data_IF_604749114339
#
_entry.id   IF_604749114339
#
_cell.length_a   1.000
_cell.length_b   1.000
_cell.length_c   1.000
_cell.angle_alpha   90.00
_cell.angle_beta   90.00
_cell.angle_gamma   90.00
#
_symmetry.space_group_name_H-M   'P 1'
#
loop_
_entity.id
_entity.type
_entity.pdbx_description
1 polymer ?
#
# COMPACT_ATOMS: atom_id res chain seq x y z
N UNK A 1 -43.09 32.67 -34.53
CA UNK A 1 -41.82 33.11 -34.51
C UNK A 1 -40.95 32.98 -33.07
N UNK A 2 -41.52 33.47 -32.09
CA UNK A 2 -40.98 34.59 -30.84
C UNK A 2 -40.82 32.87 -29.75
N UNK A 3 -41.67 31.94 -29.73
CA UNK A 3 -42.00 30.92 -29.19
C UNK A 3 -40.79 29.67 -29.27
N UNK A 4 -40.83 29.82 -30.63
CA UNK A 4 -39.16 28.54 -31.24
C UNK A 4 -37.98 29.41 -30.57
N UNK A 5 -37.91 30.91 -30.44
CA UNK A 5 -36.34 31.04 -30.36
C UNK A 5 -36.34 31.40 -28.91
N UNK A 6 -37.36 31.08 -27.98
CA UNK A 6 -37.40 30.83 -26.61
C UNK A 6 -36.90 29.38 -25.85
N UNK A 7 -37.27 28.62 -27.20
CA UNK A 7 -37.01 26.89 -27.11
C UNK A 7 -35.54 26.86 -27.07
N UNK A 8 -35.10 27.02 -28.47
CA UNK A 8 -33.68 27.23 -28.88
C UNK A 8 -32.91 27.68 -27.53
N UNK A 9 -32.72 28.95 -26.95
CA UNK A 9 -32.18 29.75 -25.91
C UNK A 9 -32.08 29.06 -24.81
N UNK A 10 -33.31 28.17 -24.34
CA UNK A 10 -33.23 27.29 -23.53
C UNK A 10 -32.38 26.22 -23.40
N UNK A 11 -32.51 25.33 -24.62
CA UNK A 11 -31.77 24.48 -25.20
C UNK A 11 -30.51 24.94 -24.95
N UNK A 12 -29.65 26.24 -25.34
CA UNK A 12 -28.46 26.11 -25.44
C UNK A 12 -27.85 26.63 -24.24
N UNK A 13 -28.71 27.14 -22.94
CA UNK A 13 -28.43 27.26 -21.91
C UNK A 13 -27.86 25.92 -20.78
N UNK A 14 -28.89 24.87 -21.46
CA UNK A 14 -28.72 23.71 -20.91
C UNK A 14 -27.46 23.22 -21.31
N UNK A 15 -27.19 22.65 -22.10
CA UNK A 15 -25.73 22.28 -23.36
C UNK A 15 -24.83 23.28 -22.90
N UNK A 16 -24.66 24.26 -22.22
CA UNK A 16 -23.44 25.37 -21.69
C UNK A 16 -23.71 24.81 -19.85
N UNK A 17 -24.49 24.47 -19.10
CA UNK A 17 -24.03 24.85 -17.89
C UNK A 17 -24.02 23.04 -17.84
N UNK A 18 -24.02 22.00 -18.58
CA UNK A 18 -23.56 20.38 -17.93
C UNK A 18 -21.81 20.22 -17.92
N UNK A 19 -21.34 20.99 -18.94
CA UNK A 19 -19.42 21.10 -18.73
C UNK A 19 -19.22 21.71 -17.43
N UNK A 20 -20.11 22.66 -16.66
CA UNK A 20 -19.25 23.51 -16.15
C UNK A 20 -19.62 22.61 -14.67
N UNK A 21 -20.94 21.91 -14.57
CA UNK A 21 -20.92 20.89 -13.37
C UNK A 21 -20.58 19.86 -13.27
N UNK A 22 -20.11 19.20 -13.96
CA UNK A 22 -19.61 18.10 -14.35
C UNK A 22 -17.87 18.42 -13.89
N UNK A 23 -17.20 19.59 -14.94
CA UNK A 23 -15.90 19.98 -14.13
C UNK A 23 -15.92 20.04 -12.32
N UNK A 24 -16.60 20.89 -12.02
CA UNK A 24 -16.62 21.27 -10.28
C UNK A 24 -16.95 19.90 -9.72
N UNK A 25 -18.12 19.38 -10.17
CA UNK A 25 -18.06 17.94 -9.12
C UNK A 25 -16.65 16.85 -9.22
N UNK A 26 -16.22 17.01 -10.36
CA UNK A 26 -14.88 16.67 -10.41
C UNK A 26 -14.16 16.63 -9.55
N UNK A 27 -13.62 18.18 -9.56
CA UNK A 27 -13.05 19.10 -8.55
C UNK A 27 -13.26 18.75 -7.39
N UNK A 28 -14.38 18.91 -7.32
CA UNK A 28 -15.10 18.20 -5.52
C UNK A 28 -13.99 16.88 -4.73
N UNK A 29 -14.64 16.07 -5.90
CA UNK A 29 -14.75 14.74 -5.43
C UNK A 29 -12.84 14.26 -5.28
N UNK A 30 -12.24 15.15 -6.68
CA UNK A 30 -10.72 15.21 -6.39
C UNK A 30 -10.01 15.61 -5.20
N UNK A 31 -10.84 16.51 -4.25
CA UNK A 31 -10.13 17.38 -2.96
C UNK A 31 -10.88 16.48 -1.92
N UNK A 32 -11.84 15.91 -2.37
CA UNK A 32 -12.31 15.07 -1.16
C UNK A 32 -11.59 13.44 -0.93
N UNK A 33 -11.03 12.89 -1.80
CA UNK A 33 -10.33 11.41 -1.77
C UNK A 33 -8.92 12.18 -1.65
N UNK A 34 -8.29 13.32 -1.70
CA UNK A 34 -7.09 13.94 -1.83
C UNK A 34 -6.89 14.31 0.03
N UNK A 35 -8.31 15.06 0.75
CA UNK A 35 -7.96 15.25 1.95
C UNK A 35 -8.32 13.58 2.74
N UNK A 36 -9.09 12.77 2.35
CA UNK A 36 -8.79 11.18 3.17
C UNK A 36 -7.41 10.98 2.62
N UNK A 37 -6.62 10.89 1.56
CA UNK A 37 -5.67 10.49 1.47
C UNK A 37 -4.35 11.08 2.76
N UNK A 38 -4.73 12.00 2.76
CA UNK A 38 -3.47 13.46 3.31
C UNK A 38 -4.06 13.42 5.31
N UNK A 39 -5.58 12.88 5.61
CA UNK A 39 -5.71 12.73 6.83
C UNK A 39 -4.42 12.32 8.14
N UNK A 40 -4.15 11.27 8.15
CA UNK A 40 -3.37 10.90 8.78
C UNK A 40 -2.11 11.48 8.82
N UNK A 41 -1.59 12.24 7.49
CA UNK A 41 -0.50 12.68 7.25
C UNK A 41 -0.49 14.43 8.02
N UNK A 42 -1.59 14.84 7.89
CA UNK A 42 -1.83 16.24 8.68
C UNK A 42 -2.20 16.45 10.16
N UNK A 43 -1.83 15.14 10.54
CA UNK A 43 -1.48 14.88 11.61
C UNK A 43 -0.55 15.10 12.31
N UNK A 44 0.74 14.80 11.36
CA UNK A 44 2.34 14.83 11.92
C UNK A 44 2.61 16.75 12.02
N UNK A 45 2.64 16.91 13.57
CA UNK A 45 3.57 18.34 13.05
C UNK A 45 4.49 18.33 13.15
N UNK A 46 5.39 19.46 12.57
CA UNK A 46 6.81 19.30 12.11
C UNK A 46 7.45 20.88 13.17
N UNK A 47 8.40 20.56 13.86
CA UNK A 47 9.15 22.40 14.12
C UNK A 47 10.06 21.98 13.41
N UNK A 48 10.69 22.92 14.23
CA UNK A 48 12.51 23.70 13.62
C UNK A 48 13.25 22.47 14.55
N UNK A 49 12.76 21.56 15.39
CA UNK A 49 13.61 20.65 15.77
C UNK A 49 13.52 19.41 15.66
N UNK A 50 12.25 19.38 15.72
CA UNK A 50 11.72 17.74 15.79
C UNK A 50 10.63 17.39 14.74
N UNK A 51 10.01 16.06 15.00
CA UNK A 51 8.81 16.16 14.03
C UNK A 51 7.76 15.08 15.32
N UNK A 52 6.55 15.68 15.80
CA UNK A 52 5.53 14.84 16.41
C UNK A 52 4.32 14.44 15.88
N UNK A 53 4.58 12.83 16.18
CA UNK A 53 3.62 12.20 15.32
C UNK A 53 2.68 11.06 16.60
N UNK A 54 2.05 10.12 16.38
CA UNK A 54 1.52 9.20 17.15
C UNK A 54 2.03 7.79 16.48
N UNK A 55 2.29 7.19 16.51
CA UNK A 55 2.54 5.67 15.96
C UNK A 55 1.78 4.87 16.55
N UNK A 56 2.55 3.60 16.06
CA UNK A 56 0.83 2.18 16.35
C UNK A 56 1.10 1.57 17.51
N UNK A 57 2.19 2.08 18.46
CA UNK A 57 1.96 1.08 20.05
C UNK A 57 1.80 2.26 21.46
N UNK A 58 2.18 4.01 20.74
CA UNK A 58 1.94 4.63 21.86
C UNK A 58 0.40 5.26 21.97
N UNK A 59 0.07 5.43 22.74
CA UNK A 59 -1.14 6.48 22.78
C UNK A 59 -1.12 7.76 23.08
N UNK A 60 0.20 8.36 23.12
CA UNK A 60 0.95 9.87 23.04
C UNK A 60 1.50 9.97 22.37
N UNK A 61 1.63 10.93 21.39
CA UNK A 61 2.37 11.43 20.35
C UNK A 61 4.03 11.26 20.73
N UNK A 62 4.59 11.09 20.18
CA UNK A 62 5.91 10.46 20.06
C UNK A 62 6.75 11.94 19.31
N UNK A 63 7.76 12.97 20.29
CA UNK A 63 8.26 13.41 19.80
C UNK A 63 9.77 13.14 19.11
N UNK A 64 10.04 13.26 18.31
CA UNK A 64 11.45 12.36 17.36
C UNK A 64 12.33 13.66 17.31
N UNK A 65 13.69 14.10 17.81
CA UNK A 65 14.44 14.85 16.85
C UNK A 65 15.01 14.89 15.62
N UNK A 66 14.85 15.84 14.95
CA UNK A 66 15.58 15.66 13.46
C UNK A 66 16.64 15.60 13.47
N UNK A 67 17.50 14.93 12.30
CA UNK A 67 18.45 14.37 11.92
C UNK A 67 19.31 13.36 13.18
N UNK A 68 17.91 12.31 13.76
CA UNK A 68 18.14 11.31 14.79
C UNK A 68 19.82 10.51 14.09
N UNK A 69 20.86 11.01 15.45
CA UNK A 69 22.15 10.53 14.74
C UNK A 69 22.01 8.83 13.94
N UNK A 70 22.26 7.42 15.20
CA UNK A 70 22.73 6.03 14.84
C UNK A 70 21.45 5.84 14.71
N UNK A 71 20.79 5.42 13.05
CA UNK A 71 19.55 4.80 13.02
C UNK A 71 19.65 3.46 12.87
N UNK A 72 18.74 2.88 13.54
CA UNK A 72 18.74 1.06 13.27
C UNK A 72 17.16 1.09 12.70
N UNK A 73 16.91 0.62 11.08
CA UNK A 73 16.15 0.45 10.49
C UNK A 73 15.46 -1.22 10.22
N UNK A 74 14.57 -2.01 11.19
CA UNK A 74 14.79 -3.26 11.36
C UNK A 74 13.51 -3.90 10.27
N UNK A 75 12.78 -3.66 9.24
CA UNK A 75 11.89 -4.02 8.73
C UNK A 75 12.37 -3.33 7.24
N UNK A 76 12.64 -4.51 6.37
CA UNK A 76 12.94 -4.04 4.88
C UNK A 76 12.15 -3.06 3.73
N UNK A 77 11.05 -2.85 3.97
CA UNK A 77 9.92 -2.20 3.46
C UNK A 77 10.15 -0.67 3.78
N UNK A 78 10.42 -1.15 5.41
CA UNK A 78 10.78 0.73 5.70
C UNK A 78 12.21 1.11 6.28
N UNK A 79 13.08 0.13 5.68
CA UNK A 79 14.39 0.62 5.04
C UNK A 79 14.50 1.39 4.32
N UNK A 80 13.99 0.56 2.61
CA UNK A 80 13.61 1.28 1.33
C UNK A 80 12.49 2.25 2.01
N UNK A 81 11.59 2.52 2.29
CA UNK A 81 10.92 3.63 2.84
C UNK A 81 12.21 4.94 3.17
N UNK A 82 12.59 4.40 4.62
CA UNK A 82 13.78 5.65 4.90
C UNK A 82 14.42 6.29 4.20
N UNK A 83 15.36 5.46 3.15
CA UNK A 83 16.01 5.23 1.76
C UNK A 83 15.42 6.47 0.46
N UNK A 84 14.17 6.18 0.51
CA UNK A 84 13.18 6.82 -0.50
C UNK A 84 12.97 8.25 0.22
N UNK A 85 12.73 8.60 1.61
CA UNK A 85 12.42 9.49 2.30
C UNK A 85 14.21 10.60 2.83
N UNK A 86 14.72 10.03 1.66
CA UNK A 86 16.49 10.79 1.81
C UNK A 86 17.14 10.61 3.20
N UNK A 87 17.28 9.21 3.54
CA UNK A 87 17.65 8.81 5.00
C UNK A 87 18.88 8.48 4.71
N UNK A 88 19.91 7.86 5.53
CA UNK A 88 20.96 6.59 5.73
C UNK A 88 20.17 5.97 7.21
N UNK A 89 19.89 4.54 6.88
CA UNK A 89 20.34 3.87 7.75
C UNK A 89 21.83 3.30 8.74
N UNK A 90 21.75 3.17 9.86
CA UNK A 90 23.47 2.82 10.32
C UNK A 90 23.21 1.30 10.40
N UNK A 91 22.35 0.86 10.87
CA UNK A 91 21.54 -0.41 11.41
C UNK A 91 20.46 -0.73 10.26
N UNK A 92 20.44 -2.01 9.45
CA UNK A 92 20.05 -2.81 8.74
C UNK A 92 19.18 -4.38 9.13
N UNK A 93 18.50 -5.12 8.61
CA UNK A 93 18.10 -6.16 8.11
C UNK A 93 18.77 -6.89 6.68
N UNK A 94 19.66 -7.65 6.61
CA UNK A 94 19.90 -8.46 5.77
C UNK A 94 18.95 -9.41 4.85
N UNK A 95 19.21 -9.64 4.16
CA UNK A 95 18.03 -10.76 3.43
C UNK A 95 17.08 -10.60 3.30
N UNK A 96 16.43 -9.26 3.22
CA UNK A 96 14.98 -8.90 3.01
C UNK A 96 14.72 -8.98 1.42
N UNK A 97 13.65 -9.53 0.77
CA UNK A 97 13.16 -9.95 -0.35
C UNK A 97 12.75 -7.91 -0.80
N UNK A 98 12.10 -7.04 0.10
CA UNK A 98 12.26 -6.00 -0.52
C UNK A 98 13.45 -4.59 -0.63
N UNK A 99 14.24 -5.23 -0.02
CA UNK A 99 15.77 -4.73 -0.12
C UNK A 99 16.29 -4.69 -1.63
N UNK A 100 16.10 -6.48 -1.72
CA UNK A 100 16.79 -6.85 -3.06
C UNK A 100 15.70 -6.48 -4.62
N UNK A 101 14.90 -6.16 -3.80
CA UNK A 101 13.31 -5.17 -5.01
C UNK A 101 13.87 -3.91 -5.51
N UNK A 102 14.16 -3.00 -4.12
CA UNK A 102 14.80 -1.73 -3.88
C UNK A 102 16.11 -1.67 -4.69
N UNK A 103 16.67 -2.77 -4.46
CA UNK A 103 18.36 -2.92 -5.68
C UNK A 103 17.68 -2.83 -7.03
N UNK A 104 16.73 -3.37 -7.19
CA UNK A 104 16.54 -3.60 -8.88
C UNK A 104 16.05 -2.59 -9.21
N UNK A 105 15.16 -1.63 -8.74
CA UNK A 105 15.02 -0.22 -9.64
C UNK A 105 15.57 1.07 -9.07
N UNK A 106 16.34 0.83 -8.13
CA UNK A 106 17.36 2.21 -7.54
C UNK A 106 18.66 1.77 -8.08
N UNK A 107 19.13 0.86 -8.43
CA UNK A 107 20.70 0.28 -8.52
C UNK A 107 21.37 0.50 -7.10
N UNK A 108 21.00 0.41 -6.39
CA UNK A 108 21.55 0.48 -5.23
C UNK A 108 21.00 -0.94 -3.99
N UNK A 109 21.87 -1.59 -3.63
CA UNK A 109 22.22 -2.03 -2.64
C UNK A 109 22.40 -1.44 -1.23
N UNK A 110 21.39 -1.40 -0.55
CA UNK A 110 21.90 -0.25 1.40
C UNK A 110 22.49 -1.07 1.94
N UNK A 111 22.83 -2.59 1.83
CA UNK A 111 23.49 -3.18 2.64
C UNK A 111 25.10 -3.53 2.51
N UNK A 112 25.22 -3.02 1.31
CA UNK A 112 26.65 -2.89 0.93
C UNK A 112 26.95 -1.08 1.25
N UNK A 113 25.87 0.09 1.53
CA UNK A 113 26.45 0.73 1.71
C UNK A 113 27.94 1.29 3.21
N UNK A 114 28.32 2.32 3.06
CA UNK A 114 29.77 2.56 3.95
C UNK A 114 28.84 2.80 5.45
N UNK A 115 29.56 2.03 5.97
CA UNK A 115 29.15 2.41 7.81
C UNK A 115 27.81 1.66 8.04
N UNK A 116 26.86 0.66 7.19
CA UNK A 116 25.89 0.04 7.55
C UNK A 116 26.38 -1.54 8.29
N UNK A 117 25.71 -1.77 9.07
CA UNK A 117 25.85 -2.72 9.61
C UNK A 117 24.30 -3.40 9.90
N UNK A 118 24.71 -4.70 9.28
CA UNK A 118 23.21 -5.61 9.12
C UNK A 118 23.11 -6.23 10.82
N UNK A 119 21.98 -5.95 11.19
CA UNK A 119 21.73 -6.27 12.91
C UNK A 119 21.17 -7.43 12.83
N UNK A 120 20.46 -7.93 11.73
CA UNK A 120 18.87 -9.35 11.36
C UNK A 120 19.44 -9.04 10.15
N UNK A 121 19.81 -10.95 9.88
CA UNK A 121 19.30 -11.71 8.82
C UNK A 121 17.95 -11.47 7.66
N UNK A 122 16.78 -11.22 8.49
CA UNK A 122 15.31 -11.54 8.39
C UNK A 122 14.65 -10.62 8.92
N UNK A 123 13.63 -9.89 8.07
CA UNK A 123 12.69 -8.91 8.79
C UNK A 123 11.64 -9.98 9.64
N UNK A 124 11.60 -11.06 9.56
CA UNK A 124 10.49 -11.75 9.99
C UNK A 124 10.47 -11.64 11.74
N UNK A 125 11.85 -11.13 12.64
CA UNK A 125 11.91 -10.83 13.74
C UNK A 125 12.09 -11.88 14.58
N UNK A 126 11.36 -13.52 14.40
CA UNK A 126 11.92 -14.33 14.67
C UNK A 126 13.45 -14.78 15.87
N UNK A 127 13.88 -14.12 15.01
CA UNK A 127 15.45 -14.58 15.17
C UNK A 127 16.51 -12.91 15.03
N UNK A 128 15.98 -11.94 15.64
CA UNK A 128 16.53 -10.80 16.24
C UNK A 128 17.46 -10.89 17.42
N UNK A 129 18.83 -10.65 17.36
CA UNK A 129 19.61 -10.55 18.45
C UNK A 129 19.08 -9.38 19.05
N UNK A 130 18.34 -9.19 20.21
CA UNK A 130 17.85 -8.29 21.30
C UNK A 130 19.72 -7.56 21.44
N UNK A 131 20.00 -8.47 21.98
CA UNK A 131 21.38 -7.67 23.10
C UNK A 131 22.36 -7.34 21.73
N UNK A 132 22.55 -7.44 20.52
CA UNK A 132 23.32 -7.03 19.40
C UNK A 132 22.60 -5.84 18.86
N UNK A 133 20.96 -5.69 18.84
CA UNK A 133 20.61 -4.68 18.55
C UNK A 133 20.92 -3.49 19.32
N UNK A 134 21.28 -3.99 20.88
CA UNK A 134 21.51 -2.90 22.06
C UNK A 134 22.46 -2.68 21.90
N UNK A 135 23.38 -3.53 21.74
CA UNK A 135 24.95 -3.03 21.84
C UNK A 135 25.62 -2.39 20.74
N UNK A 136 24.49 -2.08 20.01
CA UNK A 136 25.21 -1.14 18.41
C UNK A 136 24.53 -0.25 19.07
N UNK A 137 23.61 0.59 19.82
CA UNK A 137 23.57 1.78 20.55
C UNK A 137 23.01 2.77 19.46
N UNK A 138 22.10 2.15 18.97
CA UNK A 138 21.42 3.08 17.80
C UNK A 138 20.75 4.80 18.68
N UNK A 139 20.67 5.53 18.06
CA UNK A 139 19.70 7.27 18.60
C UNK A 139 18.37 6.80 18.72
N UNK A 140 17.35 6.10 17.30
CA UNK A 140 16.68 5.80 17.03
C UNK A 140 16.31 4.17 16.04
N UNK A 141 15.26 3.19 16.54
CA UNK A 141 14.94 2.20 16.19
C UNK A 141 13.56 2.51 15.25
N UNK A 142 13.55 2.07 13.77
CA UNK A 142 12.24 2.46 13.26
C UNK A 142 12.04 0.69 13.05
N UNK A 143 10.83 0.14 13.28
CA UNK A 143 10.33 -1.42 13.44
C UNK A 143 8.53 -1.10 12.79
N UNK A 144 8.64 -2.38 12.89
CA UNK A 144 6.82 -2.90 12.40
C UNK A 144 6.06 -3.54 13.76
N UNK A 145 5.13 -3.57 14.28
CA UNK A 145 4.11 -3.95 15.36
C UNK A 145 4.21 -4.90 14.90
N UNK A 146 3.43 -5.54 13.39
CA UNK A 146 3.48 -6.51 13.22
C UNK A 146 4.47 -7.63 13.07
N UNK A 147 5.94 -7.16 13.68
CA UNK A 147 6.85 -8.58 13.70
C UNK A 147 7.04 -8.87 15.01
N UNK A 148 7.39 -10.00 15.05
CA UNK A 148 7.39 -10.79 16.20
C UNK A 148 8.57 -9.96 17.00
N UNK A 149 9.92 -9.67 16.77
CA UNK A 149 11.18 -9.04 16.89
C UNK A 149 9.96 -7.42 17.56
N UNK A 150 9.18 -6.87 17.46
CA UNK A 150 8.85 -5.60 17.84
C UNK A 150 8.56 -6.00 19.90
N UNK A 151 7.79 -7.29 19.83
CA UNK A 151 7.89 -8.07 21.84
C UNK A 151 8.65 -8.09 22.22
N UNK A 152 9.97 -8.48 21.56
CA UNK A 152 11.28 -8.50 22.38
C UNK A 152 11.70 -7.42 22.55
N UNK A 153 12.22 -6.58 21.70
CA UNK A 153 12.72 -5.49 21.58
C UNK A 153 12.57 -4.16 22.17
N UNK A 154 11.04 -3.99 22.23
CA UNK A 154 10.33 -2.93 22.74
C UNK A 154 10.73 -2.27 24.47
N UNK A 155 10.65 -3.81 25.34
CA UNK A 155 10.96 -3.28 26.80
C UNK A 155 12.38 -3.13 27.02
N UNK A 156 13.32 -3.70 26.33
CA UNK A 156 14.59 -3.10 26.57
C UNK A 156 15.39 -2.60 25.47
N UNK A 157 14.98 -1.79 24.63
CA UNK A 157 15.03 -0.56 24.02
C UNK A 157 14.91 1.10 25.35
N UNK A 158 13.31 0.55 25.66
CA UNK A 158 13.06 1.63 26.64
C UNK A 158 13.91 1.65 27.90
N UNK A 159 14.11 0.39 28.30
CA UNK A 159 15.26 0.38 29.61
C UNK A 159 16.68 1.05 29.06
N UNK A 160 17.00 1.22 27.91
CA UNK A 160 18.17 1.67 27.44
C UNK A 160 18.03 3.34 26.88
N UNK A 161 16.74 3.52 27.52
CA UNK A 161 16.44 5.13 26.83
C UNK A 161 16.32 5.18 25.52
N UNK A 162 16.48 4.37 24.35
CA UNK A 162 16.46 4.30 23.22
C UNK A 162 14.90 4.59 22.50
N UNK A 163 14.43 5.39 21.69
CA UNK A 163 13.15 5.43 21.26
C UNK A 163 13.31 4.48 20.20
N UNK A 164 11.60 4.23 20.05
CA UNK A 164 11.30 3.30 18.87
C UNK A 164 10.06 4.13 18.35
N UNK A 165 10.28 3.79 16.71
CA UNK A 165 8.98 4.14 16.23
C UNK A 165 8.64 3.23 15.39
N UNK A 166 7.30 2.61 16.13
CA UNK A 166 6.66 1.49 16.03
C UNK A 166 5.51 1.36 14.84
N UNK A 167 5.91 1.15 13.54
CA UNK A 167 5.12 1.96 12.55
C UNK A 167 3.85 0.57 12.35
N UNK A 168 2.32 0.96 12.25
CA UNK A 168 1.81 0.20 11.30
C UNK A 168 1.83 0.44 9.98
N UNK A 169 1.62 0.12 8.89
CA UNK A 169 1.70 0.45 7.25
C UNK A 169 0.64 -0.12 6.43
N UNK A 170 -0.53 -0.29 6.01
CA UNK A 170 -1.36 -0.73 5.68
C UNK A 170 -1.71 -0.37 4.59
N UNK A 171 -1.79 1.07 3.67
CA UNK A 171 -2.89 1.44 2.93
C UNK A 171 -1.89 2.78 2.58
N UNK A 172 -2.40 3.75 1.40
CA UNK A 172 -1.26 4.72 0.71
C UNK A 172 -1.33 5.79 1.77
N UNK A 173 -2.38 6.07 2.73
CA UNK A 173 -2.37 7.35 3.62
C UNK A 173 -1.14 7.08 4.69
N UNK A 174 -1.10 5.66 4.81
CA UNK A 174 0.01 5.03 5.91
C UNK A 174 1.13 5.38 5.15
N UNK A 175 1.58 5.51 3.66
CA UNK A 175 2.41 5.73 3.18
C UNK A 175 2.73 7.35 2.89
N UNK A 176 1.71 7.81 2.93
CA UNK A 176 2.08 9.74 2.86
C UNK A 176 2.08 10.17 4.36
N UNK A 177 1.62 9.62 5.64
CA UNK A 177 2.32 9.63 6.93
C UNK A 177 3.55 9.39 7.16
N UNK A 178 3.63 8.31 6.74
CA UNK A 178 5.52 7.76 7.55
C UNK A 178 6.48 8.40 6.39
N UNK A 179 6.37 8.57 5.03
CA UNK A 179 6.61 9.46 4.24
C UNK A 179 7.27 10.78 4.65
N UNK A 180 5.94 11.70 5.35
CA UNK A 180 6.41 12.65 5.86
C UNK A 180 7.21 13.05 7.54
N UNK A 181 7.19 12.22 7.88
CA UNK A 181 7.39 11.74 9.16
C UNK A 181 9.34 11.59 8.62
N UNK A 182 9.28 10.72 8.14
CA UNK A 182 11.01 10.67 7.39
C UNK A 182 11.62 11.32 6.24
N UNK A 183 11.10 12.22 5.68
CA UNK A 183 11.38 13.20 4.81
C UNK A 183 11.76 14.28 5.89
N UNK A 184 10.77 14.49 6.84
CA UNK A 184 11.48 15.57 8.03
C UNK A 184 12.42 15.29 8.69
N UNK A 185 12.20 13.98 9.43
CA UNK A 185 13.49 13.50 10.11
C UNK A 185 14.74 13.42 9.70
N UNK A 186 14.90 13.27 8.25
CA UNK A 186 16.02 12.87 7.87
C UNK A 186 15.95 14.35 7.14
N UNK A 187 15.85 15.63 7.59
CA UNK A 187 16.05 17.05 7.12
C UNK A 187 16.14 17.30 5.37
N UNK A 188 15.17 16.29 4.90
CA UNK A 188 14.74 16.61 3.47
C UNK A 188 13.31 16.63 2.86
N UNK A 189 12.75 17.75 3.78
CA UNK A 189 11.49 18.37 3.61
C UNK A 189 10.92 18.30 2.42
N UNK A 190 11.45 18.95 1.37
CA UNK A 190 11.03 18.92 -0.07
C UNK A 190 10.62 18.07 -0.82
N UNK A 191 11.22 16.54 0.27
CA UNK A 191 10.72 15.39 -1.01
C UNK A 191 9.51 15.29 -0.67
N UNK A 192 8.79 15.59 0.15
CA UNK A 192 7.79 16.00 0.41
C UNK A 192 6.76 16.29 -0.75
N UNK A 193 7.17 17.78 -1.47
CA UNK A 193 6.83 18.37 -2.29
C UNK A 193 6.93 17.60 -3.78
N UNK A 194 8.38 17.07 -3.72
CA UNK A 194 8.87 16.64 -5.01
C UNK A 194 8.24 15.23 -5.74
N UNK A 195 8.19 14.19 -3.88
CA UNK A 195 7.91 12.36 -4.07
C UNK A 195 6.51 12.50 -3.13
N UNK A 196 5.92 12.30 -2.70
CA UNK A 196 4.68 12.31 -1.87
C UNK A 196 3.52 12.92 -2.52
N UNK A 197 3.74 14.57 -2.69
CA UNK A 197 2.64 15.27 -3.62
C UNK A 197 2.41 14.59 -4.85
N UNK A 198 3.54 14.58 -5.82
CA UNK A 198 2.92 13.98 -7.18
C UNK A 198 2.74 12.68 -7.18
N UNK A 199 2.86 11.82 -6.25
CA UNK A 199 2.63 10.33 -6.26
C UNK A 199 0.64 10.51 -5.99
N UNK A 200 0.35 11.58 -5.20
CA UNK A 200 -0.87 11.73 -4.06
C UNK A 200 -1.76 11.95 -5.90
N UNK A 201 -1.17 13.10 -6.06
CA UNK A 201 -1.93 13.63 -7.59
C UNK A 201 -2.05 12.73 -8.42
N UNK A 202 -1.15 11.83 -9.03
CA UNK A 202 -1.52 10.47 -9.89
C UNK A 202 -2.31 9.78 -9.46
N UNK A 203 -2.41 9.41 -8.23
CA UNK A 203 -3.40 8.54 -7.14
C UNK A 203 -5.11 9.16 -7.72
N UNK A 204 -4.92 10.29 -7.44
CA UNK A 204 -6.06 11.00 -6.85
C UNK A 204 -6.71 10.90 -8.94
N UNK A 205 -5.93 11.31 -9.64
CA UNK A 205 -6.33 11.12 -11.21
C UNK A 205 -7.02 9.98 -11.71
N UNK A 206 -6.06 8.80 -11.36
CA UNK A 206 -6.70 7.35 -11.59
C UNK A 206 -7.98 6.86 -10.90
N UNK A 207 -8.18 7.24 -9.64
CA UNK A 207 -9.49 7.75 -8.75
C UNK A 207 -10.81 8.15 -9.29
N UNK A 208 -10.85 9.27 -9.70
CA UNK A 208 -11.19 10.51 -10.54
C UNK A 208 -11.77 10.21 -12.00
N UNK A 209 -10.75 9.37 -12.60
CA UNK A 209 -11.06 8.58 -13.80
C UNK A 209 -12.38 7.60 -13.63
N UNK A 210 -12.36 6.60 -12.62
CA UNK A 210 -13.18 5.72 -12.29
C UNK A 210 -14.54 6.53 -11.93
N UNK A 211 -15.91 5.79 -12.68
CA UNK A 211 -16.96 6.07 -12.27
C UNK A 211 -17.18 5.78 -10.97
N UNK A 212 -18.21 6.95 -10.30
CA UNK A 212 -18.73 6.53 -8.89
C UNK A 212 -19.90 5.78 -8.92
N UNK A 213 -19.90 4.75 -8.06
CA UNK A 213 -20.80 4.20 -7.66
C UNK A 213 -21.26 3.14 -9.20
N UNK A 214 -20.66 2.49 -9.90
CA UNK A 214 -21.15 2.31 -11.25
C UNK A 214 -22.00 0.81 -10.94
N UNK A 215 -22.87 1.36 -12.12
CA UNK A 215 -24.06 0.32 -11.95
C UNK A 215 -23.68 -0.84 -12.11
N UNK A 216 -22.65 -1.18 -12.54
CA UNK A 216 -21.87 -2.78 -12.80
C UNK A 216 -20.62 -2.67 -12.44
N UNK A 217 -20.52 -2.46 -10.77
CA UNK A 217 -19.00 -2.31 -10.47
C UNK A 217 -18.33 -4.27 -10.43
N UNK A 218 -17.14 -4.40 -10.81
CA UNK A 218 -16.66 -5.22 -11.31
C UNK A 218 -16.32 -5.80 -10.22
N UNK A 219 -16.78 -7.03 -10.41
CA UNK A 219 -17.04 -8.03 -8.77
C UNK A 219 -15.31 -9.11 -9.02
N UNK A 220 -14.14 -9.01 -7.64
CA UNK A 220 -13.04 -9.28 -7.84
C UNK A 220 -12.80 -10.40 -6.72
N UNK A 221 -12.26 -11.61 -6.99
CA UNK A 221 -11.70 -12.38 -6.16
C UNK A 221 -10.56 -12.16 -6.09
N UNK A 222 -10.02 -11.29 -4.87
CA UNK A 222 -8.33 -11.55 -4.52
C UNK A 222 -8.05 -12.40 -4.12
N UNK A 223 -6.92 -12.63 -4.33
CA UNK A 223 -6.04 -14.02 -3.44
C UNK A 223 -5.13 -13.78 -3.22
N UNK A 224 -4.26 -14.59 -1.99
CA UNK A 224 -3.05 -13.85 -1.97
C UNK A 224 -2.57 -16.02 -2.22
N UNK A 225 -1.59 -15.58 -3.07
CA UNK A 225 -0.24 -16.93 -3.00
C UNK A 225 0.63 -16.68 -2.01
N UNK A 226 0.77 -17.69 -1.18
CA UNK A 226 1.78 -17.71 0.00
C UNK A 226 2.51 -19.31 0.29
N UNK A 227 3.81 -19.37 0.69
CA UNK A 227 5.01 -20.40 0.43
C UNK A 227 3.82 -21.19 0.82
N UNK A 228 4.47 -22.84 0.39
CA UNK A 228 3.72 -24.44 0.82
C UNK A 228 2.33 -24.76 0.38
N UNK A 229 1.79 -24.20 -0.87
CA UNK A 229 0.53 -24.27 -1.25
C UNK A 229 -0.47 -23.87 -0.30
N UNK A 230 0.03 -22.95 0.51
CA UNK A 230 -0.85 -21.60 1.18
C UNK A 230 -1.47 -20.89 0.62
N UNK A 231 -3.23 -20.89 -0.16
CA UNK A 231 -3.61 -19.74 -0.87
C UNK A 231 -4.89 -19.30 0.36
N UNK A 232 -4.89 -18.64 0.27
CA UNK A 232 -6.09 -17.46 1.48
C UNK A 232 -6.55 -16.43 0.62
N UNK A 233 -7.82 -15.91 0.42
CA UNK A 233 -8.48 -14.73 0.28
C UNK A 233 -8.33 -13.70 0.80
N UNK A 234 -7.76 -12.36 0.19
CA UNK A 234 -7.73 -11.14 0.65
C UNK A 234 -9.26 -11.07 0.58
N UNK A 235 -9.05 -10.04 1.91
CA UNK A 235 -10.70 -9.28 2.30
C UNK A 235 -10.32 -7.60 1.85
N UNK A 236 -11.05 -6.57 1.85
CA UNK A 236 -10.78 -5.37 1.86
C UNK A 236 -9.99 -4.75 3.09
N UNK A 237 -9.91 -5.46 4.24
CA UNK A 237 -8.44 -5.01 5.23
C UNK A 237 -7.25 -5.41 4.83
N UNK A 238 -7.31 -5.91 3.42
CA UNK A 238 -5.65 -5.61 3.26
C UNK A 238 -4.63 -4.50 2.65
N UNK A 239 -3.96 -4.20 1.85
CA UNK A 239 -3.64 -3.25 1.26
C UNK A 239 -4.03 -3.39 -0.58
N UNK A 240 -3.98 -4.79 -0.90
CA UNK A 240 -4.60 -4.96 -2.22
C UNK A 240 -6.27 -4.73 -2.11
N UNK A 241 -7.17 -5.59 -1.00
CA UNK A 241 -8.60 -5.35 -1.29
C UNK A 241 -8.99 -3.95 -0.87
N UNK A 242 -8.36 -3.29 -0.32
CA UNK A 242 -8.07 -1.78 -0.01
C UNK A 242 -8.53 -1.01 -0.98
N UNK A 243 -7.50 -0.78 -1.59
CA UNK A 243 -7.41 -0.77 -3.32
C UNK A 243 -8.54 -0.85 -3.65
N UNK A 244 -8.89 -2.13 -4.21
CA UNK A 244 -10.23 -3.04 -5.00
C UNK A 244 -11.34 -1.59 -4.15
N UNK A 245 -11.35 -1.63 -3.39
CA UNK A 245 -13.08 -0.98 -2.66
C UNK A 245 -12.76 0.57 -3.15
N UNK A 246 -11.72 1.60 -2.76
CA UNK A 246 -11.32 2.62 -3.16
C UNK A 246 -11.25 2.60 -5.11
N UNK A 247 -11.42 1.30 -5.77
CA UNK A 247 -11.54 1.91 -6.91
C UNK A 247 -12.70 1.15 -7.58
N UNK A 248 -14.08 0.96 -6.17
CA UNK A 248 -15.43 1.14 -6.65
C UNK A 248 -15.73 -0.41 -7.28
N UNK A 249 -14.65 -1.31 -6.89
CA UNK A 249 -14.74 -2.89 -7.07
C UNK A 249 -15.52 -3.76 -6.22
N UNK A 250 -16.25 -4.39 -6.28
CA UNK A 250 -16.58 -5.74 -5.18
C UNK A 250 -15.63 -6.50 -4.95
N UNK A 251 -15.27 -6.44 -3.52
CA UNK A 251 -14.34 -7.70 -3.21
C UNK A 251 -15.14 -8.55 -2.78
N UNK A 252 -15.53 -9.94 -3.43
CA UNK A 252 -16.02 -11.26 -3.48
C UNK A 252 -15.86 -11.78 -1.84
N UNK A 253 -14.67 -11.50 -1.55
CA UNK A 253 -14.26 -12.24 -0.47
C UNK A 253 -14.73 -11.85 1.40
N UNK A 254 -15.25 -10.33 0.99
CA UNK A 254 -16.20 -9.55 2.53
C UNK A 254 -16.95 -10.02 2.70
N UNK A 255 -18.12 -11.11 1.63
CA UNK A 255 -19.30 -11.51 2.61
C UNK A 255 -19.01 -12.74 3.17
N UNK A 256 -17.84 -13.19 3.14
CA UNK A 256 -17.41 -14.37 3.97
C UNK A 256 -16.61 -14.05 5.51
N UNK A 257 -16.40 -12.35 5.14
CA UNK A 257 -15.62 -11.67 6.21
C UNK A 257 -16.41 -11.77 7.53
N UNK A 258 -16.36 -12.89 8.41
CA UNK A 258 -17.41 -12.30 9.50
C UNK A 258 -16.29 -11.90 11.13
N UNK A 259 -15.31 -11.78 10.24
CA UNK A 259 -14.43 -11.96 11.72
C UNK A 259 -13.17 -10.58 11.65
N UNK A 260 -13.54 -10.03 10.63
CA UNK A 260 -12.75 -8.47 10.37
C UNK A 260 -11.09 -8.70 10.01
N UNK A 261 -10.68 -10.38 9.68
CA UNK A 261 -9.72 -10.25 9.18
C UNK A 261 -9.11 -9.88 8.01
N UNK A 262 -7.55 -9.53 7.55
CA UNK A 262 -7.17 -9.42 6.56
C UNK A 262 -7.12 -10.44 5.70
N UNK A 263 -7.29 -11.74 5.83
CA UNK A 263 -7.19 -13.02 5.10
C UNK A 263 -7.62 -14.14 5.65
N UNK A 264 -9.05 -14.67 4.66
CA UNK A 264 -9.70 -15.70 5.31
C UNK A 264 -9.61 -16.94 4.48
N UNK A 265 -9.85 -18.27 5.08
CA UNK A 265 -10.36 -19.39 4.43
C UNK A 265 -10.52 -19.60 2.80
N UNK A 266 -10.52 -19.74 2.04
CA UNK A 266 -11.09 -19.94 0.34
C UNK A 266 -12.34 -20.28 0.68
N UNK A 267 -13.59 -20.54 0.58
CA UNK A 267 -15.03 -20.73 0.23
C UNK A 267 -15.25 -21.00 -1.13
N UNK A 268 -14.85 -22.34 -1.93
CA UNK A 268 -15.42 -22.32 -3.62
C UNK A 268 -16.72 -22.12 -3.92
N UNK A 269 -17.96 -22.62 -3.00
CA UNK A 269 -18.85 -22.48 -3.19
C UNK A 269 -19.15 -20.90 -3.35
N UNK A 270 -19.03 -20.50 -1.89
CA UNK A 270 -19.12 -18.89 -1.92
C UNK A 270 -18.69 -18.25 -3.18
N UNK A 271 -17.27 -18.85 -3.96
CA UNK A 271 -17.16 -18.41 -4.89
C UNK A 271 -17.51 -18.57 -6.22
N UNK A 272 -18.22 -19.47 -6.38
CA UNK A 272 -18.84 -20.11 -7.38
C UNK A 272 -19.95 -19.16 -6.99
N UNK A 273 -20.70 -19.15 -6.17
CA UNK A 273 -22.23 -18.50 -6.34
C UNK A 273 -22.09 -16.51 -6.75
N UNK A 274 -20.59 -16.47 -6.08
CA UNK A 274 -20.52 -15.09 -6.46
C UNK A 274 -20.32 -14.54 -7.93
N UNK A 275 -19.75 -15.38 -8.45
CA UNK A 275 -19.51 -15.50 -9.99
C UNK A 275 -18.66 -14.06 -10.56
N UNK A 276 -17.29 -14.35 -9.72
CA UNK A 276 -16.62 -13.03 -9.95
C UNK A 276 -16.17 -12.95 -11.61
N UNK A 277 -16.03 -11.71 -11.98
CA UNK A 277 -15.68 -10.99 -13.03
C UNK A 277 -14.74 -11.32 -13.62
N UNK A 278 -13.68 -10.81 -12.38
CA UNK A 278 -12.18 -11.47 -12.98
C UNK A 278 -11.53 -11.98 -11.08
N UNK A 279 -10.42 -12.62 -11.68
CA UNK A 279 -9.47 -13.22 -9.96
C UNK A 279 -8.26 -12.74 -10.35
N UNK A 280 -7.25 -11.87 -9.16
CA UNK A 280 -6.64 -11.00 -8.77
C UNK A 280 -5.48 -11.67 -7.62
N UNK A 281 -4.06 -12.17 -8.42
CA UNK A 281 -3.90 -13.08 -7.51
C UNK A 281 -2.75 -12.71 -6.61
N UNK A 282 -2.60 -11.60 -5.74
CA UNK A 282 -1.33 -11.37 -4.97
C UNK A 282 -0.20 -12.09 -5.15
N UNK A 283 1.10 -11.99 -5.13
CA UNK A 283 2.02 -12.96 -5.64
C UNK A 283 3.08 -12.81 -4.46
N UNK A 284 3.75 -13.98 -3.80
CA UNK A 284 4.62 -14.13 -2.84
C UNK A 284 6.08 -13.92 -3.42
N UNK A 285 6.22 -14.97 -4.40
CA UNK A 285 7.91 -15.49 -4.95
C UNK A 285 7.76 -14.17 -6.18
N UNK A 286 7.42 -15.06 -7.28
CA UNK A 286 7.36 -14.57 -8.42
C UNK A 286 5.83 -14.96 -9.20
N UNK A 287 5.31 -14.62 -10.16
CA UNK A 287 3.99 -14.67 -10.69
C UNK A 287 4.32 -16.12 -11.69
N UNK A 288 4.70 -16.58 -12.10
CA UNK A 288 5.37 -18.11 -12.77
C UNK A 288 5.49 -19.35 -11.65
N UNK A 289 6.24 -18.67 -10.41
CA UNK A 289 6.16 -19.83 -9.34
C UNK A 289 4.52 -19.69 -8.68
N UNK A 290 4.03 -18.70 -8.54
CA UNK A 290 2.80 -18.61 -7.79
C UNK A 290 1.74 -19.12 -8.86
N UNK A 291 1.64 -19.04 -10.12
CA UNK A 291 0.78 -19.48 -11.48
C UNK A 291 1.06 -21.09 -10.97
N UNK A 292 2.24 -21.96 -10.57
CA UNK A 292 2.61 -23.10 -10.82
C UNK A 292 1.78 -22.97 -9.66
N UNK A 293 1.78 -22.66 -8.33
CA UNK A 293 1.18 -23.40 -6.86
C UNK A 293 -0.28 -23.33 -7.24
N UNK A 294 -0.81 -22.25 -7.58
CA UNK A 294 -2.24 -21.55 -8.31
C UNK A 294 -2.92 -22.97 -8.77
N UNK A 295 -2.10 -23.87 -9.96
CA UNK A 295 -2.31 -24.74 -10.88
C UNK A 295 -2.62 -26.29 -10.08
N UNK A 296 -0.69 -25.96 -9.27
CA UNK A 296 -1.51 -27.25 -8.46
C UNK A 296 -2.34 -27.28 -7.07
N UNK A 297 -3.16 -26.12 -6.42
CA UNK A 297 -3.97 -27.18 -5.57
C UNK A 297 -5.18 -26.54 -6.40
N UNK A 298 -5.52 -25.38 -7.24
CA UNK A 298 -7.05 -25.71 -7.78
C UNK A 298 -7.09 -26.09 -9.06
N UNK A 299 -5.61 -26.67 -10.01
CA UNK A 299 -5.84 -27.11 -11.46
C UNK A 299 -7.04 -27.90 -11.67
N UNK A 300 -6.72 -28.96 -10.51
CA UNK A 300 -7.97 -30.52 -10.74
C UNK A 300 -9.21 -30.05 -9.75
N UNK A 301 -9.58 -28.64 -10.14
CA UNK A 301 -10.55 -28.58 -8.78
C UNK A 301 -11.56 -27.94 -9.94
N UNK A 302 -12.84 -28.82 -10.09
CA UNK A 302 -14.05 -28.79 -10.97
C UNK A 302 -14.88 -27.46 -10.94
N UNK A 303 -14.82 -26.91 -10.05
CA UNK A 303 -15.42 -25.65 -9.30
C UNK A 303 -15.06 -24.46 -9.57
N UNK A 304 -13.21 -24.23 -9.39
CA UNK A 304 -12.49 -23.53 -10.21
C UNK A 304 -12.52 -23.30 -11.20
N UNK A 305 -12.68 -24.41 -12.60
CA UNK A 305 -12.36 -25.20 -14.11
C UNK A 305 -13.59 -24.07 -14.31
N UNK A 306 -14.93 -24.42 -13.26
CA UNK A 306 -16.10 -23.78 -14.15
C UNK A 306 -16.46 -22.35 -13.82
N UNK A 307 -15.39 -21.72 -13.16
CA UNK A 307 -15.89 -20.27 -13.17
C UNK A 307 -15.49 -19.35 -14.30
N UNK A 308 -16.48 -18.26 -14.26
CA UNK A 308 -16.47 -17.77 -16.03
C UNK A 308 -15.06 -16.95 -16.05
N UNK A 309 -14.66 -16.49 -14.89
CA UNK A 309 -13.13 -15.41 -15.11
C UNK A 309 -11.90 -16.35 -15.20
N UNK A 310 -11.82 -17.89 -15.05
CA UNK A 310 -11.52 -18.86 -15.53
C UNK A 310 -11.04 -19.12 -16.81
N UNK A 311 -12.18 -19.41 -17.07
CA UNK A 311 -12.68 -20.20 -18.91
C UNK A 311 -12.52 -19.00 -19.83
N UNK A 312 -12.59 -17.66 -19.42
CA UNK A 312 -12.29 -16.76 -19.72
C UNK A 312 -10.92 -15.72 -19.97
N UNK A 313 -10.35 -16.29 -19.01
CA UNK A 313 -8.50 -16.46 -18.98
C UNK A 313 -8.38 -15.02 -17.99
N UNK A 314 -9.36 -14.71 -17.22
CA UNK A 314 -9.60 -13.24 -16.80
C UNK A 314 -8.61 -13.33 -14.81
N UNK A 315 -7.45 -14.31 -15.16
CA UNK A 315 -6.80 -14.39 -13.72
C UNK A 315 -5.13 -13.94 -14.07
N UNK A 316 -5.44 -12.89 -12.94
CA UNK A 316 -4.47 -11.97 -13.12
C UNK A 316 -3.51 -12.03 -12.44
N UNK A 317 -1.89 -12.15 -12.22
CA UNK A 317 -0.83 -12.77 -11.55
C UNK A 317 -0.23 -11.32 -10.81
N UNK A 318 -0.42 -10.93 -9.83
CA UNK A 318 0.11 -9.31 -9.47
C UNK A 318 1.57 -8.90 -8.85
N UNK A 319 2.35 -8.37 -9.56
CA UNK A 319 3.74 -8.21 -9.41
C UNK A 319 4.13 -8.14 -7.46
N UNK A 320 4.88 -8.63 -7.09
CA UNK A 320 5.36 -9.07 -5.74
C UNK A 320 5.34 -7.90 -5.02
N UNK A 321 6.75 -7.07 -5.79
CA UNK A 321 6.99 -5.61 -5.76
C UNK A 321 6.21 -4.86 -5.32
N UNK A 322 4.70 -4.40 -5.90
CA UNK A 322 3.77 -3.73 -6.27
C UNK A 322 2.56 -3.54 -5.12
N UNK A 323 2.30 -5.07 -4.58
CA UNK A 323 1.61 -5.25 -4.20
C UNK A 323 1.71 -6.12 -2.76
N UNK A 324 3.01 -7.34 -3.00
CA UNK A 324 3.17 -7.86 -1.42
C UNK A 324 4.14 -7.28 -0.76
N UNK A 325 5.01 -6.70 -1.33
CA UNK A 325 6.09 -5.72 -0.13
C UNK A 325 5.40 -4.37 -0.54
N UNK A 326 5.82 -3.57 0.69
CA UNK A 326 5.08 -2.10 0.41
C UNK A 326 5.71 -1.72 -0.78
N UNK A 327 4.74 -0.82 -1.62
CA UNK A 327 5.21 -0.31 -2.76
C UNK A 327 5.58 1.36 -2.54
N UNK A 328 6.08 1.64 -1.31
CA UNK A 328 6.01 3.18 -1.04
C UNK A 328 5.93 4.27 -2.43
N UNK A 329 7.25 4.72 -2.82
CA UNK A 329 6.89 5.65 -3.96
C UNK A 329 6.24 5.05 -5.04
N UNK A 330 6.63 3.80 -5.25
CA UNK A 330 5.79 3.11 -6.36
C UNK A 330 3.73 2.62 -6.51
N UNK A 331 3.55 3.32 -4.99
CA UNK A 331 1.77 3.23 -5.15
C UNK A 331 1.30 3.52 -6.15
N UNK A 332 1.86 4.84 -7.24
CA UNK A 332 1.43 4.99 -8.26
C UNK A 332 1.15 4.21 -9.45
N UNK A 333 2.21 3.34 -9.79
CA UNK A 333 2.48 1.80 -10.44
C UNK A 333 1.38 0.90 -9.96
N UNK A 334 1.04 0.73 -8.62
CA UNK A 334 0.38 -0.17 -7.80
C UNK A 334 -1.81 0.10 -8.64
N UNK A 335 -1.80 1.54 -8.28
CA UNK A 335 -3.11 1.67 -8.50
C UNK A 335 -3.56 1.47 -9.90
N UNK A 336 -2.42 2.37 -10.97
CA UNK A 336 -2.16 2.20 -12.28
C UNK A 336 -2.44 0.95 -13.05
N UNK A 337 -2.07 -0.14 -12.61
CA UNK A 337 -2.34 -1.43 -12.77
C UNK A 337 -2.95 -2.06 -12.87
N UNK A 338 -3.38 -2.18 -11.35
CA UNK A 338 -4.82 -2.33 -10.44
C UNK A 338 -6.34 -2.08 -11.57
N UNK A 339 -5.99 -0.73 -11.87
CA UNK A 339 -7.28 0.30 -12.23
C UNK A 339 -7.40 -0.18 -14.00
N UNK A 340 -6.38 -0.69 -14.12
CA UNK A 340 -6.03 -1.10 -16.04
C UNK A 340 -6.81 -2.91 -16.06
N UNK A 341 -7.02 -3.28 -14.85
CA UNK A 341 -7.14 -4.57 -14.96
C UNK A 341 -8.72 -4.54 -14.75
N UNK A 342 -8.96 -3.55 -13.55
CA UNK A 342 -10.59 -3.71 -13.24
C UNK A 342 -11.67 -2.85 -14.28
N UNK A 343 -10.88 -1.97 -15.30
CA UNK A 343 -11.45 -1.01 -16.19
C UNK A 343 -10.75 -1.05 -17.67
N UNK A 344 -11.09 -2.07 -18.03
CA UNK A 344 -9.81 -2.29 -19.27
C UNK A 344 -10.02 -1.06 -20.18
N UNK A 345 -11.39 -0.67 -19.80
CA UNK A 345 -12.08 0.09 -20.84
C UNK A 345 -11.88 2.27 -20.95
N UNK A 346 -11.16 2.19 -19.84
CA UNK A 346 -10.33 3.53 -19.34
C UNK A 346 -9.10 3.67 -19.89
N UNK A 347 -8.82 4.99 -20.23
CA UNK A 347 -7.09 4.98 -20.61
C UNK A 347 -6.78 5.45 -19.27
N UNK A 348 -5.39 4.72 -18.67
CA UNK A 348 -4.96 5.65 -17.60
C UNK A 348 -3.50 5.65 -17.72
N UNK A 349 -3.06 6.11 -18.75
CA UNK A 349 -1.73 5.85 -19.20
C UNK A 349 -1.51 7.59 -19.95
N UNK A 350 -2.46 8.30 -19.91
CA UNK A 350 -2.38 9.67 -20.08
C UNK A 350 -2.77 10.94 -18.67
#
# INVERSE_FOLDING_TARGET
MKKLFSLLMALCLLCAALPVVAENANSDRAAAIRAKFLEKADEVVVTDTSVIFTDAASETPLEITKNPGKTAVLYGSFVTLWYEAGGKADGVIGGSSSIKLYELYSGRDVTQDEGVTVLAESSAGKNWNTENIIAFQPDLIVCSTAMSGYKTISAPAQAAGIPIVAMSYNDFSDYLKWFKVFCNLNGQPELWNTVAMPALDKVVDVLCRIPENPENAPKVFAMFSATKDNITANTSNTVLGGMISEMQAVNISDADNTSGAERIEINMESVFAADPDMIVVQCHASKEDDAAQLDRVYGGNAVWQSLRAVKEGRVYFLEPHLFHYKPNSRFTDAYVTLAKILYPEIDFDN
#
